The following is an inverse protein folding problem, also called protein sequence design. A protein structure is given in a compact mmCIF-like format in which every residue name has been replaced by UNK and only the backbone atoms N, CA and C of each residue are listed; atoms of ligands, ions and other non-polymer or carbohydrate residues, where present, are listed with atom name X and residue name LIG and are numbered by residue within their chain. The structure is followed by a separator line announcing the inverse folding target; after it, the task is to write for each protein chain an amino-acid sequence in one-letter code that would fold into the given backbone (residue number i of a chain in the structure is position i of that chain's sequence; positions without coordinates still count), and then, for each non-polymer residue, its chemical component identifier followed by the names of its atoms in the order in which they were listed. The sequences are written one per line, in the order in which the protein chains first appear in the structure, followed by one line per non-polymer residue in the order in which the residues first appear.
data_IF_269155470263
#
_entry.id   IF_269155470263
#
_cell.length_a   1.000
_cell.length_b   1.000
_cell.length_c   1.000
_cell.angle_alpha   90.00
_cell.angle_beta   90.00
_cell.angle_gamma   90.00
#
_symmetry.space_group_name_H-M   'P 1'
#
loop_
_entity.id
_entity.type
_entity.pdbx_description
1 polymer ?
#
# COMPACT_ATOMS: atom_id res chain seq x y z
N UNK A 1 -12.48 -15.04 -11.21
CA UNK A 1 -12.05 -13.30 -11.34
C UNK A 1 -12.58 -12.70 -9.97
N UNK A 2 -11.19 -12.23 -9.40
CA UNK A 2 -11.17 -11.50 -7.97
C UNK A 2 -12.47 -9.77 -7.98
N UNK A 3 -13.31 -9.43 -7.11
CA UNK A 3 -14.30 -8.22 -6.75
C UNK A 3 -13.88 -7.65 -5.77
N UNK A 4 -13.92 -6.45 -5.87
CA UNK A 4 -13.49 -5.61 -4.82
C UNK A 4 -14.70 -4.75 -4.27
N UNK A 5 -15.45 -4.89 -3.11
CA UNK A 5 -16.50 -3.81 -2.79
C UNK A 5 -16.13 -2.79 -1.65
N UNK A 6 -15.71 -1.64 -1.95
CA UNK A 6 -15.04 -0.63 -1.32
C UNK A 6 -16.46 -0.06 0.28
N UNK A 7 -16.08 -0.25 1.35
CA UNK A 7 -17.26 -0.59 2.32
C UNK A 7 -17.01 0.39 3.55
N UNK A 8 -16.60 2.15 2.61
CA UNK A 8 -16.34 3.18 3.10
C UNK A 8 -17.37 4.17 3.94
N UNK A 9 -18.70 3.71 3.62
CA UNK A 9 -19.92 4.54 3.76
C UNK A 9 -20.35 4.21 4.87
N UNK A 10 -21.19 5.34 6.33
CA UNK A 10 -22.10 4.95 7.09
C UNK A 10 -21.79 4.11 7.81
N UNK A 11 -20.71 4.04 8.80
CA UNK A 11 -19.78 3.95 9.70
C UNK A 11 -20.20 4.70 11.02
N UNK A 12 -20.84 3.86 11.81
CA UNK A 12 -21.27 4.27 13.19
C UNK A 12 -19.61 4.21 14.17
N UNK A 13 -19.41 5.72 14.97
CA UNK A 13 -17.84 6.18 15.19
C UNK A 13 -18.23 6.45 16.33
N UNK A 14 -17.76 6.06 17.62
CA UNK A 14 -17.59 6.15 19.31
C UNK A 14 -16.55 6.89 19.42
N UNK A 15 -16.34 8.05 19.82
CA UNK A 15 -15.38 8.69 20.30
C UNK A 15 -14.99 9.14 21.57
N UNK A 16 -14.10 10.53 21.94
CA UNK A 16 -13.21 10.61 22.85
C UNK A 16 -14.54 10.86 23.70
N UNK A 17 -15.22 11.36 23.64
CA UNK A 17 -16.60 11.91 24.53
C UNK A 17 -17.46 10.38 24.45
N UNK A 18 -17.41 9.51 23.97
CA UNK A 18 -18.46 8.50 24.04
C UNK A 18 -19.49 8.79 23.27
N UNK A 19 -19.27 9.87 22.55
CA UNK A 19 -20.62 10.17 21.77
C UNK A 19 -20.77 9.44 20.09
N UNK A 20 -22.05 8.83 20.08
CA UNK A 20 -21.96 8.09 18.48
C UNK A 20 -22.59 8.93 17.65
N UNK A 21 -21.49 9.35 16.51
CA UNK A 21 -21.70 9.98 15.10
C UNK A 21 -21.71 8.81 13.85
N UNK A 22 -22.22 9.27 12.90
CA UNK A 22 -21.74 8.90 11.66
C UNK A 22 -21.03 9.14 10.79
N UNK A 23 -20.12 8.70 9.80
CA UNK A 23 -19.18 8.93 9.77
C UNK A 23 -18.88 8.16 8.52
N UNK A 24 -18.00 8.92 7.42
CA UNK A 24 -17.60 8.19 6.17
C UNK A 24 -16.11 8.01 6.16
N UNK A 25 -15.33 6.61 5.77
CA UNK A 25 -13.92 6.67 5.80
C UNK A 25 -13.64 6.48 4.46
N UNK A 26 -12.07 7.37 4.60
CA UNK A 26 -11.48 8.08 5.38
C UNK A 26 -11.57 8.90 6.42
N UNK A 27 -11.60 8.51 7.41
CA UNK A 27 -11.86 9.37 8.97
C UNK A 27 -10.82 9.29 10.13
N UNK A 28 -10.44 10.60 10.67
CA UNK A 28 -9.72 10.42 11.88
C UNK A 28 -10.37 11.62 12.73
N UNK A 29 -10.39 11.47 14.21
CA UNK A 29 -10.88 12.27 15.08
C UNK A 29 -9.75 13.10 15.26
N UNK A 30 -9.11 13.47 15.09
CA UNK A 30 -7.67 14.39 15.12
C UNK A 30 -7.82 15.00 13.92
N UNK A 31 -8.74 15.15 13.28
CA UNK A 31 -8.60 16.63 11.93
C UNK A 31 -8.81 17.84 12.48
N UNK A 32 -9.26 18.23 13.86
CA UNK A 32 -9.29 19.24 14.06
C UNK A 32 -8.24 19.60 15.45
N UNK A 33 -8.43 18.87 16.45
CA UNK A 33 -7.60 18.89 17.56
C UNK A 33 -6.08 18.25 17.12
N UNK A 34 -5.49 18.18 16.45
CA UNK A 34 -4.45 18.01 15.84
C UNK A 34 -3.72 18.77 15.05
N UNK A 35 -4.51 20.13 14.78
CA UNK A 35 -3.87 21.01 13.90
C UNK A 35 -4.18 22.57 14.54
N UNK A 36 -4.45 22.43 15.77
CA UNK A 36 -4.81 23.90 16.39
C UNK A 36 -3.99 24.15 17.33
N UNK A 37 -2.43 23.56 17.84
CA UNK A 37 -2.06 24.03 18.98
C UNK A 37 -1.85 22.94 20.59
N UNK A 38 -1.33 23.25 21.49
CA UNK A 38 -1.51 22.99 22.78
C UNK A 38 -0.32 21.43 23.11
N UNK A 39 -0.45 20.58 21.95
CA UNK A 39 -0.23 19.19 22.47
C UNK A 39 -0.83 18.61 23.17
N UNK A 40 -2.40 18.85 22.63
CA UNK A 40 -3.47 18.55 23.59
C UNK A 40 -4.50 17.61 22.38
N UNK A 41 -3.97 17.37 21.96
CA UNK A 41 -4.64 16.22 20.80
C UNK A 41 -5.16 15.13 21.44
N UNK A 42 -6.41 14.30 21.55
CA UNK A 42 -6.99 12.95 22.00
C UNK A 42 -5.93 12.01 21.00
N UNK A 43 -5.35 11.50 22.24
CA UNK A 43 -4.94 10.02 22.23
C UNK A 43 -5.61 8.83 23.34
N UNK A 44 -5.63 7.72 22.61
CA UNK A 44 -6.64 6.73 23.46
C UNK A 44 -7.48 5.33 21.80
N UNK A 45 -8.31 4.95 22.77
CA UNK A 45 -8.82 3.90 21.59
C UNK A 45 -10.47 4.53 21.38
N UNK A 46 -10.62 4.81 20.10
CA UNK A 46 -12.02 4.79 19.95
C UNK A 46 -12.69 3.33 18.89
N UNK A 47 -14.13 3.63 18.44
CA UNK A 47 -14.69 2.46 18.37
C UNK A 47 -15.59 3.09 17.12
N UNK A 48 -15.22 2.06 15.28
CA UNK A 48 -16.04 2.09 14.68
C UNK A 48 -16.88 0.74 14.41
N UNK A 49 -17.85 1.07 14.49
CA UNK A 49 -19.02 0.51 13.92
C UNK A 49 -19.92 -0.09 12.65
N UNK A 50 -19.85 -1.11 12.03
CA UNK A 50 -20.61 -1.07 10.59
C UNK A 50 -21.23 -2.33 10.79
N UNK A 51 -22.89 -2.31 10.26
CA UNK A 51 -23.37 -3.21 9.74
C UNK A 51 -23.01 -3.71 8.57
N UNK A 52 -23.12 -4.55 8.10
CA UNK A 52 -23.65 -4.72 6.37
C UNK A 52 -24.05 -6.55 5.93
N UNK A 53 -24.29 -6.00 4.60
CA UNK A 53 -25.48 -7.67 4.15
C UNK A 53 -24.18 -8.14 3.65
N UNK A 54 -24.03 -9.73 4.06
CA UNK A 54 -23.28 -10.65 3.24
C UNK A 54 -23.44 -10.20 1.86
N UNK A 55 -21.89 -10.06 1.06
CA UNK A 55 -22.27 -9.72 -0.30
C UNK A 55 -22.30 -11.31 -0.70
N UNK A 56 -22.54 -11.59 -2.18
CA UNK A 56 -23.30 -12.88 -2.60
C UNK A 56 -21.72 -12.84 -3.49
N UNK A 57 -21.09 -14.64 -3.25
CA UNK A 57 -20.31 -14.92 -3.60
C UNK A 57 -20.49 -16.93 -3.47
N UNK A 58 -19.90 -17.37 -4.69
CA UNK A 58 -19.71 -18.61 -5.10
C UNK A 58 -19.48 -19.48 -4.00
N UNK A 59 -19.62 -21.10 -3.72
CA UNK A 59 -19.47 -22.10 -2.36
C UNK A 59 -17.60 -21.99 -2.62
N UNK A 60 -17.01 -21.89 -4.03
CA UNK A 60 -15.58 -21.65 -4.51
C UNK A 60 -15.08 -20.69 -4.00
N UNK A 61 -15.64 -19.74 -3.35
CA UNK A 61 -15.68 -18.08 -3.14
C UNK A 61 -14.70 -18.14 -1.80
N UNK A 62 -13.93 -16.83 -1.62
CA UNK A 62 -13.98 -16.53 -0.05
C UNK A 62 -13.64 -15.10 -0.22
N UNK A 63 -14.16 -14.65 0.99
CA UNK A 63 -14.34 -13.52 1.09
C UNK A 63 -12.89 -12.71 2.24
N UNK A 64 -12.26 -11.36 1.68
CA UNK A 64 -11.19 -11.00 2.89
C UNK A 64 -11.83 -9.51 3.05
N UNK A 65 -11.36 -9.14 4.72
CA UNK A 65 -11.30 -8.04 4.46
C UNK A 65 -10.03 -7.05 4.98
N UNK A 66 -10.26 -5.98 3.89
CA UNK A 66 -9.00 -5.18 4.33
C UNK A 66 -9.00 -3.73 4.30
N UNK A 67 -7.54 -3.64 5.29
CA UNK A 67 -7.82 -2.19 5.30
C UNK A 67 -6.27 -1.25 5.09
N UNK A 68 -6.49 -0.40 4.58
CA UNK A 68 -5.38 0.14 3.95
C UNK A 68 -4.50 1.07 5.06
N UNK A 69 -5.01 1.42 5.88
CA UNK A 69 -4.59 2.37 6.90
C UNK A 69 -5.30 2.34 8.11
N UNK A 70 -4.89 1.84 8.96
CA UNK A 70 -5.65 2.48 10.36
C UNK A 70 -4.89 2.56 12.02
N UNK A 71 -4.70 3.92 12.15
CA UNK A 71 -3.56 4.38 12.99
C UNK A 71 -4.15 4.72 14.39
N UNK A 72 -3.55 3.86 15.29
CA UNK A 72 -2.30 3.41 15.12
C UNK A 72 -1.95 1.87 15.60
N UNK A 73 -2.85 1.24 16.41
CA UNK A 73 -3.28 -0.03 16.25
C UNK A 73 -4.46 -0.53 15.95
N UNK A 74 -4.71 -1.33 15.79
CA UNK A 74 -6.42 -1.98 15.35
C UNK A 74 -6.53 -3.40 15.82
N UNK A 75 -7.97 -3.55 16.58
CA UNK A 75 -8.55 -4.72 16.87
C UNK A 75 -9.66 -5.22 16.11
N UNK A 76 -10.26 -6.27 15.53
CA UNK A 76 -11.01 -6.18 14.41
C UNK A 76 -11.58 -7.57 15.00
N UNK A 77 -13.21 -7.12 15.25
CA UNK A 77 -14.29 -7.98 15.74
C UNK A 77 -15.83 -7.95 14.68
N UNK A 78 -15.76 -9.58 14.32
CA UNK A 78 -17.00 -9.39 13.05
C UNK A 78 -17.40 -10.43 13.72
N UNK A 79 -19.20 -9.91 14.01
CA UNK A 79 -20.04 -10.94 14.53
C UNK A 79 -19.93 -11.12 15.75
N UNK A 80 -19.27 -10.51 17.05
CA UNK A 80 -18.75 -10.92 18.28
C UNK A 80 -17.57 -11.93 18.27
N UNK A 81 -16.77 -12.24 17.19
CA UNK A 81 -15.73 -13.02 17.05
C UNK A 81 -14.46 -12.04 16.84
N UNK A 82 -13.12 -11.59 17.58
CA UNK A 82 -12.18 -11.89 17.05
C UNK A 82 -11.30 -11.55 15.65
N UNK A 83 -10.96 -11.52 14.92
CA UNK A 83 -10.75 -11.50 13.59
C UNK A 83 -9.05 -11.37 13.42
N UNK A 84 -8.34 -10.38 14.50
CA UNK A 84 -7.08 -10.03 14.24
C UNK A 84 -6.60 -8.87 15.11
N UNK A 85 -5.79 -8.68 15.22
CA UNK A 85 -5.18 -7.24 15.84
C UNK A 85 -3.85 -6.71 14.87
N UNK A 86 -3.82 -5.50 14.32
CA UNK A 86 -2.56 -4.93 13.96
C UNK A 86 -1.62 -4.03 14.27
N UNK A 87 -0.33 -3.97 14.39
CA UNK A 87 0.25 -3.06 15.19
C UNK A 87 1.16 -2.21 14.10
N UNK A 88 0.57 -0.83 13.59
CA UNK A 88 1.26 0.27 12.58
C UNK A 88 0.44 0.85 11.78
N UNK A 89 0.65 1.98 11.71
CA UNK A 89 -0.68 3.01 11.60
C UNK A 89 -0.47 3.38 10.27
N UNK A 90 0.33 2.33 9.01
CA UNK A 90 0.64 2.99 7.57
C UNK A 90 0.53 2.01 6.81
N UNK A 91 0.49 1.00 6.90
CA UNK A 91 0.68 -0.40 6.22
C UNK A 91 -0.83 -1.25 5.43
N UNK A 92 -0.89 -2.14 4.71
CA UNK A 92 -2.05 -2.43 4.14
C UNK A 92 -2.40 -3.81 5.31
N UNK A 93 -3.36 -4.33 5.97
CA UNK A 93 -3.68 -5.67 6.55
C UNK A 93 -4.76 -6.62 5.88
N UNK A 94 -4.89 -7.33 5.92
CA UNK A 94 -5.99 -8.27 5.76
C UNK A 94 -6.57 -9.86 6.69
N UNK A 95 -7.28 -10.25 6.57
CA UNK A 95 -7.58 -11.12 6.63
C UNK A 95 -8.85 -11.84 6.41
N UNK A 96 -8.64 -13.14 5.94
CA UNK A 96 -10.24 -13.95 5.32
C UNK A 96 -11.12 -14.24 6.62
N UNK A 97 -12.24 -13.63 6.27
CA UNK A 97 -13.76 -13.18 7.24
C UNK A 97 -14.85 -14.39 6.61
N UNK A 98 -14.46 -15.58 5.73
CA UNK A 98 -15.79 -16.35 5.24
C UNK A 98 -16.12 -16.89 5.82
N UNK A 99 -16.22 -17.72 6.70
CA UNK A 99 -16.40 -18.26 7.63
C UNK A 99 -16.91 -17.53 9.09
N UNK A 100 -16.95 -16.67 9.09
CA UNK A 100 -17.36 -15.44 10.17
C UNK A 100 -18.57 -14.43 9.99
N UNK A 101 -19.23 -14.90 8.25
CA UNK A 101 -20.33 -14.23 7.49
C UNK A 101 -21.12 -14.69 8.13
N UNK A 102 -22.18 -14.08 8.22
CA UNK A 102 -23.65 -14.26 8.60
C UNK A 102 -24.61 -13.51 7.82
N UNK A 103 -25.49 -13.66 7.49
CA UNK A 103 -26.36 -13.01 6.25
C UNK A 103 -26.38 -11.59 6.62
N UNK A 104 -26.47 -10.96 7.70
CA UNK A 104 -26.40 -9.79 8.64
C UNK A 104 -25.11 -9.77 9.35
N UNK A 105 -23.88 -8.68 8.61
CA UNK A 105 -23.06 -8.24 9.66
C UNK A 105 -22.91 -7.69 10.55
N UNK A 106 -21.81 -7.37 11.62
CA UNK A 106 -21.60 -6.60 13.08
C UNK A 106 -20.38 -6.23 12.56
N UNK A 107 -19.51 -5.86 12.48
CA UNK A 107 -18.02 -5.60 12.14
C UNK A 107 -17.68 -4.06 13.18
N UNK A 108 -16.88 -4.71 14.24
CA UNK A 108 -16.38 -3.35 15.51
C UNK A 108 -15.06 -3.32 15.13
N UNK A 109 -14.23 -2.23 15.17
CA UNK A 109 -12.83 -2.00 14.80
C UNK A 109 -12.23 -0.96 15.84
N UNK A 110 -11.77 -1.17 16.90
CA UNK A 110 -10.96 -0.64 17.78
C UNK A 110 -9.91 -0.42 17.24
N UNK A 111 -9.45 1.06 16.94
CA UNK A 111 -8.58 2.10 17.11
C UNK A 111 -7.94 2.47 17.66
N UNK A 112 -6.57 2.27 18.18
CA UNK A 112 -5.98 3.22 19.29
C UNK A 112 -4.38 3.80 18.98
N UNK A 113 -4.65 5.25 19.22
CA UNK A 113 -3.08 5.84 18.88
C UNK A 113 -3.02 6.45 20.28
N UNK A 114 -2.59 5.69 21.22
CA UNK A 114 -2.88 6.26 22.52
C UNK A 114 -1.19 5.68 22.37
N UNK A 115 -0.76 6.31 23.92
CA UNK A 115 0.74 6.30 23.99
C UNK A 115 2.12 4.85 24.65
N UNK A 116 2.58 4.26 24.40
CA UNK A 116 2.78 2.65 24.54
C UNK A 116 4.22 3.00 23.99
N UNK A 117 5.66 1.89 24.54
CA UNK A 117 6.62 1.49 24.52
C UNK A 117 6.88 0.92 22.98
N UNK A 118 5.87 0.30 22.19
CA UNK A 118 6.18 -0.80 21.61
C UNK A 118 6.04 -0.78 20.07
N UNK A 119 4.55 0.46 19.51
CA UNK A 119 4.22 0.44 17.99
C UNK A 119 4.93 2.14 18.10
N UNK A 120 5.98 1.88 16.77
CA UNK A 120 6.31 3.29 16.55
C UNK A 120 5.21 4.13 15.32
N UNK A 121 5.41 5.43 15.57
CA UNK A 121 6.30 6.68 16.05
C UNK A 121 5.33 6.78 17.35
N UNK A 122 5.91 7.18 18.71
CA UNK A 122 5.62 7.83 19.58
C UNK A 122 6.35 9.29 19.96
N UNK A 123 7.13 9.59 19.14
CA UNK A 123 7.74 11.15 19.88
C UNK A 123 8.83 11.46 18.17
N UNK A 124 7.71 12.85 17.34
CA UNK A 124 7.88 13.27 16.70
C UNK A 124 7.36 14.44 16.69
N UNK A 125 7.67 14.83 15.19
CA UNK A 125 7.30 16.79 15.07
C UNK A 125 5.56 16.43 14.09
N UNK A 126 4.84 15.95 14.08
CA UNK A 126 3.99 15.32 13.86
C UNK A 126 2.66 15.13 14.58
N UNK A 127 1.56 15.08 13.92
CA UNK A 127 0.31 14.91 14.88
C UNK A 127 0.06 12.95 14.39
N UNK A 128 -0.30 12.06 15.76
CA UNK A 128 -0.33 10.77 15.29
C UNK A 128 -2.21 10.79 15.29
N UNK A 129 -2.55 11.00 14.17
CA UNK A 129 -3.35 11.38 13.83
C UNK A 129 -4.47 10.08 13.72
N UNK A 130 -5.30 9.52 14.69
CA UNK A 130 -5.80 8.20 15.00
C UNK A 130 -7.49 7.99 14.01
N UNK A 131 -7.49 6.68 13.93
CA UNK A 131 -8.91 6.29 12.70
C UNK A 131 -8.62 5.58 11.85
N UNK A 132 -9.27 5.31 11.20
CA UNK A 132 -9.43 4.70 9.91
C UNK A 132 -9.36 5.47 8.30
N UNK A 133 -8.30 5.92 8.63
CA UNK A 133 -7.91 7.43 7.44
C UNK A 133 -7.58 6.90 6.47
N UNK A 134 -7.70 5.98 5.64
CA UNK A 134 -7.55 4.95 4.28
C UNK A 134 -8.57 3.97 4.00
N UNK A 135 -9.12 3.77 3.21
CA UNK A 135 -10.18 2.63 2.30
C UNK A 135 -10.27 1.41 3.04
N UNK A 136 -11.41 1.29 3.22
CA UNK A 136 -11.80 -0.21 3.50
C UNK A 136 -12.78 -1.23 2.73
N UNK A 137 -11.77 -2.42 2.35
CA UNK A 137 -12.85 -3.16 1.07
C UNK A 137 -13.12 -4.43 1.88
N UNK A 138 -14.10 -5.15 1.10
CA UNK A 138 -14.31 -6.55 0.54
C UNK A 138 -13.99 -7.20 -0.19
N UNK A 139 -13.09 -7.87 -0.44
CA UNK A 139 -12.35 -8.56 -1.64
C UNK A 139 -12.72 -10.47 -1.54
N UNK A 140 -13.47 -10.10 -2.85
CA UNK A 140 -14.15 -11.56 -3.08
C UNK A 140 -13.22 -12.12 -3.93
N UNK A 141 -12.42 -13.86 -3.59
CA UNK A 141 -11.54 -14.20 -4.21
C UNK A 141 -12.17 -15.58 -4.51
N UNK A 142 -11.52 -16.11 -5.72
CA UNK A 142 -11.71 -17.65 -5.49
C UNK A 142 -10.90 -18.65 -4.23
N UNK A 143 -11.35 -19.74 -4.07
CA UNK A 143 -11.01 -20.84 -2.79
C UNK A 143 -9.20 -20.79 -3.34
N UNK A 144 -9.03 -20.72 -4.77
CA UNK A 144 -7.13 -21.31 -5.48
C UNK A 144 -7.28 -19.64 -5.79
N UNK A 145 -6.21 -18.93 -5.25
CA UNK A 145 -6.04 -17.47 -5.12
C UNK A 145 -4.48 -16.99 -4.97
N UNK A 146 -4.51 -15.67 -5.94
CA UNK A 146 -3.20 -15.23 -5.73
C UNK A 146 -3.05 -14.73 -3.69
N UNK A 147 -1.74 -14.77 -3.22
CA UNK A 147 -2.12 -14.76 -1.57
C UNK A 147 -2.19 -13.23 -1.36
N UNK A 148 -3.09 -13.67 -0.29
CA UNK A 148 -3.62 -12.34 0.34
C UNK A 148 -3.43 -12.11 1.62
N UNK A 149 -2.42 -13.01 2.37
CA UNK A 149 -2.55 -13.17 3.77
C UNK A 149 -0.75 -12.31 4.19
N UNK A 150 -0.11 -12.50 3.03
CA UNK A 150 1.54 -12.01 3.31
C UNK A 150 1.15 -10.86 3.69
N UNK A 151 1.66 -9.97 4.63
CA UNK A 151 1.80 -8.62 5.15
C UNK A 151 1.15 -7.64 4.09
N UNK A 152 0.00 -7.83 3.96
CA UNK A 152 -1.24 -7.11 2.93
C UNK A 152 -0.75 -6.84 1.55
N UNK A 153 0.67 -8.07 1.13
CA UNK A 153 1.10 -7.61 -0.54
C UNK A 153 0.44 -8.00 -1.27
N UNK A 154 0.55 -8.05 -2.47
CA UNK A 154 -0.51 -7.96 -3.87
C UNK A 154 -0.34 -9.58 -4.47
N UNK A 155 0.59 -10.31 -3.55
CA UNK A 155 0.56 -11.58 -4.31
C UNK A 155 1.12 -11.90 -5.89
N UNK A 156 2.58 -10.83 -6.16
CA UNK A 156 3.10 -10.75 -7.31
C UNK A 156 4.40 -9.25 -7.00
N UNK A 157 5.27 -10.02 -7.54
CA UNK A 157 6.91 -9.41 -6.99
C UNK A 157 7.41 -9.24 -8.45
N UNK A 158 7.39 -7.79 -9.03
CA UNK A 158 8.24 -8.09 -10.34
C UNK A 158 9.89 -7.55 -10.55
N UNK A 159 10.71 -7.75 -10.47
CA UNK A 159 11.88 -7.84 -10.75
C UNK A 159 12.68 -7.36 -11.96
N UNK A 160 12.63 -5.94 -12.48
CA UNK A 160 12.98 -5.99 -13.96
C UNK A 160 14.53 -4.84 -14.10
N UNK A 161 15.29 -5.22 -15.09
CA UNK A 161 16.23 -4.44 -15.24
C UNK A 161 16.79 -4.42 -16.35
N UNK A 162 17.38 -3.44 -16.90
CA UNK A 162 17.96 -3.09 -18.54
C UNK A 162 19.41 -3.97 -18.67
N UNK A 163 19.23 -5.01 -19.90
CA UNK A 163 20.26 -5.49 -20.31
C UNK A 163 20.59 -5.02 -21.98
N UNK A 164 22.02 -5.28 -21.78
CA UNK A 164 22.37 -5.83 -23.54
C UNK A 164 22.55 -3.66 -23.47
N UNK A 165 22.98 -3.23 -23.36
CA UNK A 165 23.64 -1.89 -23.47
C UNK A 165 22.23 -0.67 -23.38
N UNK A 166 20.94 -1.59 -22.19
CA UNK A 166 19.66 -0.70 -22.22
C UNK A 166 18.60 -1.09 -23.35
N UNK A 167 19.09 -1.82 -24.13
CA UNK A 167 17.94 -2.22 -25.44
C UNK A 167 16.94 -3.44 -25.50
N UNK A 168 17.49 -4.09 -24.28
CA UNK A 168 16.32 -4.95 -23.94
C UNK A 168 16.35 -4.90 -22.43
N UNK A 169 14.98 -5.59 -21.90
CA UNK A 169 14.33 -5.52 -20.53
C UNK A 169 14.59 -7.08 -20.12
N UNK A 170 15.22 -7.48 -18.84
CA UNK A 170 14.96 -8.23 -18.61
C UNK A 170 14.25 -8.65 -17.43
N UNK A 171 13.02 -9.12 -17.32
CA UNK A 171 12.06 -9.42 -16.27
C UNK A 171 11.91 -10.42 -15.51
N UNK A 172 11.80 -10.83 -14.26
CA UNK A 172 11.58 -11.68 -13.36
C UNK A 172 10.31 -11.51 -12.85
N UNK A 173 8.99 -12.05 -12.67
CA UNK A 173 7.96 -12.40 -12.67
C UNK A 173 7.71 -13.54 -11.24
N UNK A 174 7.74 -13.25 -10.12
CA UNK A 174 7.09 -14.07 -9.10
C UNK A 174 5.83 -14.07 -8.41
N UNK A 175 5.05 -15.13 -8.79
CA UNK A 175 3.55 -15.00 -7.73
C UNK A 175 3.52 -16.10 -6.64
N UNK A 176 2.44 -15.49 -5.82
CA UNK A 176 2.55 -16.66 -4.75
C UNK A 176 0.99 -16.72 -4.67
N UNK A 177 0.53 -17.55 -4.94
CA UNK A 177 -0.63 -18.37 -4.10
C UNK A 177 -0.88 -19.57 -3.27
N UNK A 178 -2.09 -19.38 -2.70
CA UNK A 178 -2.49 -20.29 -1.85
C UNK A 178 -2.39 -21.58 -2.19
N UNK A 179 -2.16 -21.97 -3.17
CA UNK A 179 -2.70 -23.68 -4.05
C UNK A 179 -1.37 -24.20 -4.57
N UNK A 180 -1.00 -25.23 -4.45
CA UNK A 180 -0.04 -25.78 -5.46
C UNK A 180 -0.26 -26.49 -7.09
N UNK A 181 -1.42 -26.89 -7.14
CA UNK A 181 -2.03 -27.33 -8.47
C UNK A 181 -2.72 -26.55 -9.88
N UNK A 182 -2.45 -25.55 -9.27
CA UNK A 182 -3.31 -24.31 -10.31
C UNK A 182 -1.61 -23.68 -11.36
N UNK A 183 -2.26 -23.36 -12.48
CA UNK A 183 -1.08 -22.75 -13.28
C UNK A 183 -1.41 -21.34 -13.25
N UNK A 184 0.02 -20.75 -13.37
CA UNK A 184 -0.08 -19.53 -14.01
C UNK A 184 1.00 -19.35 -14.80
N UNK A 185 0.02 -17.95 -15.61
CA UNK A 185 0.66 -17.63 -17.03
C UNK A 185 0.64 -16.30 -16.58
N UNK A 186 1.97 -15.52 -17.15
CA UNK A 186 2.28 -14.14 -16.70
C UNK A 186 2.48 -13.39 -18.27
N UNK A 187 2.11 -12.15 -17.72
CA UNK A 187 1.81 -11.48 -19.86
C UNK A 187 2.42 -10.23 -18.85
N UNK A 188 3.23 -9.58 -19.97
CA UNK A 188 3.84 -8.08 -19.50
C UNK A 188 2.90 -7.35 -20.91
N UNK A 189 2.33 -6.16 -20.40
CA UNK A 189 1.61 -5.20 -21.34
C UNK A 189 2.39 -4.50 -21.41
N UNK A 190 2.35 -3.69 -22.60
CA UNK A 190 2.84 -1.99 -22.64
C UNK A 190 1.74 -1.30 -22.72
N UNK A 191 1.89 0.33 -22.23
CA UNK A 191 1.28 1.27 -21.93
C UNK A 191 0.09 1.21 -23.14
N UNK A 192 0.03 0.77 -24.21
CA UNK A 192 -1.06 0.22 -24.97
C UNK A 192 -2.20 -0.65 -24.85
N UNK A 193 -1.78 -1.18 -24.07
CA UNK A 193 -2.26 -2.62 -23.17
C UNK A 193 -1.67 -4.22 -24.49
N UNK A 194 -0.48 -3.92 -25.25
CA UNK A 194 -0.06 -4.93 -26.34
C UNK A 194 0.63 -6.34 -25.34
N UNK A 195 0.32 -7.08 -25.42
CA UNK A 195 1.65 -8.19 -24.98
C UNK A 195 3.04 -8.07 -25.78
N UNK A 196 3.63 -7.97 -24.61
CA UNK A 196 5.32 -7.91 -25.44
C UNK A 196 6.01 -8.95 -24.76
N UNK A 197 5.51 -9.51 -23.68
CA UNK A 197 6.22 -11.07 -23.37
C UNK A 197 4.98 -11.80 -22.52
N UNK A 198 5.62 -13.11 -22.75
CA UNK A 198 4.26 -14.10 -22.04
C UNK A 198 5.35 -15.33 -21.52
N UNK A 199 4.91 -15.60 -20.29
CA UNK A 199 5.70 -16.37 -20.09
C UNK A 199 4.71 -17.61 -18.57
N UNK A 200 5.16 -18.26 -18.52
CA UNK A 200 4.53 -19.41 -17.61
C UNK A 200 4.88 -20.07 -16.07
N UNK A 201 4.48 -20.23 -15.20
CA UNK A 201 4.86 -20.49 -13.98
C UNK A 201 4.73 -19.49 -12.78
N UNK A 202 5.08 -19.89 -11.75
CA UNK A 202 4.92 -19.05 -10.62
C UNK A 202 6.40 -17.85 -10.76
N UNK A 203 7.34 -18.67 -11.40
CA UNK A 203 8.45 -17.78 -11.28
C UNK A 203 9.15 -17.65 -12.83
N UNK A 204 8.74 -17.02 -13.41
CA UNK A 204 8.66 -16.72 -15.13
C UNK A 204 9.69 -15.36 -15.15
N UNK A 205 10.78 -15.65 -15.90
CA UNK A 205 11.45 -14.87 -16.60
C UNK A 205 11.64 -15.01 -17.92
N UNK A 206 11.07 -13.72 -18.24
CA UNK A 206 10.65 -12.93 -19.73
C UNK A 206 12.03 -12.03 -20.09
N UNK A 207 11.85 -12.12 -21.31
CA UNK A 207 12.47 -10.19 -21.83
C UNK A 207 11.55 -9.62 -22.64
N UNK A 208 11.62 -8.19 -22.26
CA UNK A 208 11.21 -7.12 -23.27
C UNK A 208 12.46 -6.99 -24.84
N UNK A 209 11.58 -7.09 -26.20
CA UNK A 209 13.03 -6.47 -26.62
C UNK A 209 12.44 -4.87 -26.89
N UNK A 210 13.47 -4.30 -27.51
CA UNK A 210 13.39 -2.83 -27.62
C UNK A 210 12.41 -2.28 -26.58
N UNK A 211 13.46 -2.45 -25.43
CA UNK A 211 12.52 -1.74 -24.44
C UNK A 211 12.71 -0.52 -23.79
N UNK A 212 11.53 0.00 -23.58
CA UNK A 212 11.48 1.37 -23.18
C UNK A 212 11.32 1.71 -21.46
N UNK A 213 12.62 1.96 -21.61
CA UNK A 213 13.46 2.36 -19.94
C UNK A 213 12.27 3.42 -19.24
N UNK A 214 11.98 3.35 -18.09
CA UNK A 214 11.27 3.98 -16.80
C UNK A 214 12.59 5.11 -16.70
N UNK A 215 12.74 6.43 -17.21
CA UNK A 215 14.05 7.52 -17.06
C UNK A 215 13.49 8.65 -16.45
N UNK A 216 13.00 8.33 -15.13
CA UNK A 216 12.38 9.61 -14.46
C UNK A 216 11.21 10.54 -15.12
N UNK A 217 11.61 11.85 -14.61
CA UNK A 217 10.38 13.13 -15.29
C UNK A 217 10.67 13.34 -16.95
N UNK A 218 11.48 12.42 -17.23
CA UNK A 218 11.66 12.65 -18.89
C UNK A 218 11.36 11.55 -18.80
N UNK A 219 11.24 10.54 -19.37
CA UNK A 219 10.15 9.70 -19.68
C UNK A 219 9.49 8.58 -19.02
N UNK A 220 8.61 8.86 -17.96
CA UNK A 220 8.29 7.44 -16.97
C UNK A 220 7.60 6.24 -17.52
N UNK A 221 8.35 5.85 -18.11
CA UNK A 221 7.41 4.52 -18.84
C UNK A 221 7.16 3.60 -17.99
N UNK A 222 5.69 3.10 -18.07
CA UNK A 222 5.40 1.99 -17.20
C UNK A 222 4.74 0.85 -18.30
N UNK A 223 5.23 -0.02 -17.68
CA UNK A 223 4.65 -1.82 -18.15
C UNK A 223 3.42 -2.37 -17.29
N UNK A 224 2.86 -3.14 -17.39
CA UNK A 224 2.11 -3.60 -16.32
C UNK A 224 2.15 -5.70 -16.64
N UNK A 225 2.81 -5.76 -15.49
CA UNK A 225 2.82 -7.57 -15.46
C UNK A 225 1.52 -8.24 -14.65
N UNK A 226 0.63 -8.94 -15.69
CA UNK A 226 -0.54 -9.60 -15.43
C UNK A 226 -0.23 -10.88 -15.05
N UNK A 227 -0.95 -11.36 -14.20
CA UNK A 227 -0.60 -13.05 -13.85
C UNK A 227 -2.36 -13.68 -13.55
N UNK A 228 -2.04 -14.77 -14.31
CA UNK A 228 -3.38 -14.96 -14.46
C UNK A 228 -3.98 -16.57 -13.76
N UNK A 229 -4.13 -17.08 -12.62
CA UNK A 229 -4.18 -18.32 -11.93
C UNK A 229 -5.62 -19.14 -12.65
N UNK A 230 -5.29 -20.12 -13.59
CA UNK A 230 -5.88 -21.83 -13.81
C UNK A 230 -6.04 -22.13 -13.35
N UNK A 231 -6.86 -22.77 -12.73
CA UNK A 231 -7.33 -23.56 -12.23
C UNK A 231 -8.79 -24.77 -12.61
N UNK A 232 -8.60 -26.07 -12.40
CA UNK A 232 -10.05 -26.66 -13.09
C UNK A 232 -10.35 -26.49 -14.20
N UNK A 233 -9.66 -26.26 -15.33
CA UNK A 233 -9.92 -25.96 -16.37
C UNK A 233 -10.21 -24.26 -16.67
N UNK A 234 -10.41 -23.39 -15.93
CA UNK A 234 -11.26 -22.13 -15.99
C UNK A 234 -9.88 -20.80 -14.81
N UNK A 235 -10.54 -19.71 -15.24
CA UNK A 235 -9.23 -18.83 -14.96
C UNK A 235 -9.95 -18.13 -13.54
N UNK A 236 -9.58 -18.38 -12.81
CA UNK A 236 -10.64 -18.43 -10.86
C UNK A 236 -9.66 -16.99 -10.73
N UNK A 237 -8.39 -16.61 -10.79
CA UNK A 237 -8.00 -15.37 -9.93
C UNK A 237 -6.93 -14.71 -10.85
N UNK A 238 -6.82 -13.20 -10.98
CA UNK A 238 -5.55 -12.25 -11.88
C UNK A 238 -5.24 -11.21 -10.87
N UNK A 239 -3.64 -11.08 -10.81
CA UNK A 239 -3.35 -10.08 -10.31
C UNK A 239 -2.66 -9.06 -11.53
N UNK A 240 -2.79 -7.71 -10.92
CA UNK A 240 -2.20 -7.15 -12.20
C UNK A 240 -1.13 -5.90 -10.80
N UNK A 241 0.42 -5.63 -11.56
CA UNK A 241 1.10 -4.68 -10.74
C UNK A 241 1.54 -3.88 -12.24
N UNK A 242 1.75 -2.51 -11.99
CA UNK A 242 2.65 -2.11 -13.03
C UNK A 242 4.38 -1.49 -12.45
N UNK A 243 4.78 -1.60 -13.37
CA UNK A 243 6.40 -1.26 -13.03
C UNK A 243 7.27 -0.84 -14.14
N UNK A 244 8.62 -0.14 -13.61
CA UNK A 244 9.50 0.74 -14.37
C UNK A 244 10.82 -0.72 -14.70
N UNK A 245 11.03 -0.47 -15.84
CA UNK A 245 12.38 -0.79 -16.54
C UNK A 245 13.52 -0.15 -16.39
N UNK A 246 14.61 0.26 -15.35
CA UNK A 246 15.38 1.20 -14.78
C UNK A 246 16.87 0.64 -14.08
N UNK A 247 17.84 1.10 -13.88
CA UNK A 247 18.99 0.46 -13.35
C UNK A 247 19.30 2.50 -12.81
N UNK A 248 19.72 2.07 -11.55
CA UNK A 248 20.63 3.43 -10.68
C UNK A 248 21.55 2.94 -9.81
N UNK A 249 22.57 3.86 -10.02
CA UNK A 249 23.61 4.12 -8.90
C UNK A 249 23.90 5.09 -8.10
N UNK A 250 24.46 4.84 -7.05
CA UNK A 250 25.07 6.32 -6.39
C UNK A 250 26.73 6.04 -6.64
N UNK A 251 27.17 6.96 -7.07
CA UNK A 251 28.74 7.20 -6.58
C UNK A 251 29.24 8.60 -5.34
N UNK A 252 30.01 7.90 -4.49
CA UNK A 252 30.05 9.24 -3.29
C UNK A 252 30.43 10.29 -4.12
N UNK A 253 31.43 10.57 -5.22
CA UNK A 253 31.87 11.92 -5.90
C UNK A 253 30.79 12.51 -6.33
N UNK A 254 30.37 11.62 -7.41
CA UNK A 254 29.63 12.38 -8.42
C UNK A 254 27.87 12.21 -8.58
N UNK A 255 27.56 11.43 -7.81
CA UNK A 255 26.34 11.57 -7.18
C UNK A 255 25.10 10.36 -7.75
N UNK A 256 24.22 10.94 -8.05
CA UNK A 256 22.89 9.95 -8.38
C UNK A 256 22.77 9.67 -9.65
N UNK A 257 22.82 8.69 -10.30
CA UNK A 257 22.86 8.20 -11.62
C UNK A 257 21.32 7.24 -12.39
N UNK A 258 20.84 7.54 -13.26
CA UNK A 258 19.57 6.68 -13.67
C UNK A 258 19.59 6.00 -15.11
N UNK A 259 19.66 5.12 -15.03
CA UNK A 259 20.39 4.51 -16.72
C UNK A 259 21.48 4.86 -17.19
N UNK A 260 22.70 4.39 -15.74
CA UNK A 260 24.21 5.22 -17.18
C UNK A 260 24.09 6.56 -17.34
N UNK A 261 23.52 7.72 -16.58
CA UNK A 261 23.39 8.69 -17.09
C UNK A 261 23.77 9.21 -15.50
N UNK A 262 23.72 10.81 -15.20
CA UNK A 262 24.01 11.49 -13.90
C UNK A 262 22.16 12.16 -13.91
N UNK A 263 22.08 11.71 -12.79
CA UNK A 263 20.57 12.46 -12.24
C UNK A 263 20.57 12.69 -11.01
N UNK A 264 21.01 14.05 -11.12
CA UNK A 264 20.84 14.83 -9.69
C UNK A 264 19.29 14.72 -9.37
N UNK A 265 19.52 14.58 -7.94
CA UNK A 265 18.41 14.29 -7.35
C UNK A 265 17.99 15.74 -6.65
N UNK A 266 16.87 16.59 -7.03
CA UNK A 266 16.37 17.82 -6.22
C UNK A 266 14.71 17.50 -6.05
N UNK A 267 14.76 17.68 -4.31
CA UNK A 267 13.54 17.50 -4.33
C UNK A 267 13.21 17.75 -3.07
N UNK A 268 12.09 17.50 -2.48
CA UNK A 268 11.56 18.09 -1.13
C UNK A 268 10.76 16.74 -0.13
N UNK A 269 10.08 16.88 1.26
CA UNK A 269 9.11 15.90 1.10
C UNK A 269 8.35 15.88 1.43
N UNK A 270 7.20 15.24 1.84
CA UNK A 270 5.56 15.64 2.07
C UNK A 270 5.29 14.67 3.22
N UNK A 271 4.44 15.11 4.11
CA UNK A 271 3.70 14.38 4.81
C UNK A 271 2.43 14.19 4.19
N UNK A 272 1.84 13.56 4.82
CA UNK A 272 0.18 12.70 4.17
C UNK A 272 -0.63 13.49 5.07
N UNK A 273 -0.94 14.75 5.57
CA UNK A 273 -2.03 15.58 6.08
C UNK A 273 -2.20 16.95 5.15
N UNK A 274 -3.06 17.43 5.91
CA UNK A 274 -4.04 18.68 4.97
C UNK A 274 -5.00 19.34 6.06
N UNK A 275 -4.96 20.59 6.01
CA UNK A 275 -5.70 21.63 7.15
C UNK A 275 -6.93 21.02 7.20
N UNK A 276 -7.64 21.07 8.20
CA UNK A 276 -9.02 20.39 8.56
C UNK A 276 -9.27 18.99 8.30
N UNK A 277 -8.25 18.28 7.97
CA UNK A 277 -9.00 16.84 7.41
C UNK A 277 -7.64 15.53 8.22
N UNK A 278 -6.84 16.37 8.92
CA UNK A 278 -5.82 15.55 9.28
C UNK A 278 -5.46 14.54 8.44
N UNK A 279 -4.69 13.19 8.38
CA UNK A 279 -4.64 12.39 7.05
C UNK A 279 -5.62 11.84 6.61
N UNK A 280 -7.06 12.16 7.09
CA UNK A 280 -8.47 11.47 5.90
C UNK A 280 -8.41 11.67 4.32
N UNK A 281 -7.26 11.93 3.91
CA UNK A 281 -7.36 12.58 2.07
C UNK A 281 -8.16 11.80 1.16
N UNK A 282 -8.73 12.45 0.41
CA UNK A 282 -8.74 11.69 -0.81
C UNK A 282 -7.90 11.79 -1.97
N UNK A 283 -8.58 11.11 -3.01
CA UNK A 283 -7.44 10.75 -4.63
C UNK A 283 -6.97 11.99 -4.80
N UNK A 284 -7.99 12.57 -4.87
CA UNK A 284 -7.77 14.40 -5.60
C UNK A 284 -6.82 14.90 -4.87
N UNK A 285 -6.48 14.94 -3.61
CA UNK A 285 -5.93 15.92 -2.63
C UNK A 285 -4.37 15.20 -3.16
N UNK A 286 -4.21 13.44 -3.16
CA UNK A 286 -2.94 13.15 -3.37
C UNK A 286 -2.57 13.46 -4.57
N UNK A 287 -3.62 13.62 -5.90
CA UNK A 287 -3.37 14.10 -7.22
C UNK A 287 -2.62 15.87 -6.95
N UNK A 288 -3.01 16.43 -6.52
CA UNK A 288 -3.13 17.98 -6.10
C UNK A 288 -1.97 18.27 -5.23
N UNK A 289 -0.93 17.39 -4.72
CA UNK A 289 0.16 17.28 -4.12
C UNK A 289 1.06 16.96 -4.90
N UNK A 290 1.07 15.89 -5.70
CA UNK A 290 1.80 15.67 -6.62
C UNK A 290 1.91 16.52 -7.77
N UNK A 291 0.78 17.07 -8.26
CA UNK A 291 0.98 18.51 -9.42
C UNK A 291 1.95 19.60 -8.92
N UNK A 292 1.45 20.08 -7.62
CA UNK A 292 2.44 21.24 -7.28
C UNK A 292 3.40 20.84 -7.36
N UNK A 293 4.28 19.54 -6.81
CA UNK A 293 5.60 18.76 -6.91
C UNK A 293 6.08 18.53 -7.93
N UNK A 294 5.51 18.58 -9.00
CA UNK A 294 5.54 18.53 -10.53
C UNK A 294 6.02 20.00 -11.02
N UNK A 295 5.07 20.74 -10.73
CA UNK A 295 5.28 22.32 -11.06
C UNK A 295 6.54 23.06 -10.11
N UNK A 296 6.73 22.66 -9.12
CA UNK A 296 7.59 23.32 -8.92
C UNK A 296 9.41 22.37 -9.61
N UNK A 297 9.07 21.95 -10.21
CA UNK A 297 10.16 21.22 -11.40
C UNK A 297 11.51 20.05 -10.25
N UNK A 298 10.96 19.59 -9.59
CA UNK A 298 12.30 18.98 -8.36
C UNK A 298 11.72 16.95 -9.30
N UNK A 299 12.21 16.49 -8.81
CA UNK A 299 12.67 14.83 -9.33
C UNK A 299 12.94 14.17 -8.52
N UNK A 300 12.75 14.05 -7.47
CA UNK A 300 12.97 13.24 -5.87
C UNK A 300 12.05 14.01 -4.93
N UNK A 301 11.10 12.77 -3.82
CA UNK A 301 10.47 12.86 -2.92
C UNK A 301 10.88 12.04 -2.19
N UNK A 302 10.58 12.26 -1.11
CA UNK A 302 11.07 11.89 0.67
C UNK A 302 9.85 11.85 1.19
N UNK A 303 9.21 10.58 0.98
CA UNK A 303 7.74 10.29 1.74
C UNK A 303 8.28 9.98 3.43
N UNK A 304 8.63 11.00 4.06
CA UNK A 304 8.91 11.26 5.49
C UNK A 304 7.39 10.77 6.34
N UNK A 305 7.06 10.52 7.52
CA UNK A 305 7.97 9.69 7.73
C UNK A 305 7.67 8.32 8.24
N UNK A 306 7.03 7.50 7.27
CA UNK A 306 6.27 6.28 7.16
C UNK A 306 5.81 6.03 6.12
N UNK A 307 4.89 4.97 5.82
CA UNK A 307 4.62 4.94 4.66
C UNK A 307 3.35 5.41 4.15
N UNK A 308 3.35 5.78 2.71
CA UNK A 308 2.43 6.59 2.28
C UNK A 308 0.94 5.50 1.39
N UNK A 309 -0.30 6.28 1.15
CA UNK A 309 -1.08 5.32 0.41
C UNK A 309 -0.26 4.97 -1.36
N UNK A 310 -0.75 3.98 -1.49
CA UNK A 310 -0.69 3.30 -2.42
C UNK A 310 -0.98 4.20 -3.82
N UNK A 311 -1.42 5.01 -4.05
CA UNK A 311 -2.15 5.77 -4.79
C UNK A 311 -1.01 6.93 -5.00
N UNK A 312 -0.41 7.17 -3.76
CA UNK A 312 0.72 8.35 -4.00
C UNK A 312 1.92 7.88 -4.49
N UNK A 313 2.21 6.73 -4.11
CA UNK A 313 2.99 5.73 -4.85
C UNK A 313 3.42 5.50 -6.53
N UNK A 314 1.72 5.24 -6.46
CA UNK A 314 1.48 5.28 -8.21
C UNK A 314 1.90 6.63 -8.76
N UNK A 315 1.50 7.68 -8.08
CA UNK A 315 1.32 8.98 -9.10
C UNK A 315 2.83 9.65 -9.22
N UNK A 316 3.67 8.74 -8.14
CA UNK A 316 5.45 8.91 -8.28
C UNK A 316 5.78 8.25 -9.87
N UNK A 317 4.96 7.20 -9.46
CA UNK A 317 5.85 5.93 -10.79
C UNK A 317 5.56 6.68 -11.76
N UNK A 318 3.99 7.11 -12.37
CA UNK A 318 3.45 7.83 -13.11
C UNK A 318 4.07 9.38 -13.43
N UNK A 319 4.56 9.74 -12.55
CA UNK A 319 5.19 11.10 -12.96
C UNK A 319 7.00 10.84 -13.01
N UNK A 320 7.24 9.85 -12.81
CA UNK A 320 9.14 10.03 -12.99
C UNK A 320 9.34 10.30 -11.55
N UNK A 321 9.08 10.42 -10.60
CA UNK A 321 9.75 10.96 -8.94
C UNK A 321 10.22 9.82 -8.76
N UNK A 322 11.73 10.65 -8.33
CA UNK A 322 12.81 9.12 -7.88
C UNK A 322 12.26 9.60 -6.04
N UNK A 323 11.87 8.10 -5.57
CA UNK A 323 11.30 8.04 -3.98
C UNK A 323 12.19 7.31 -3.33
N UNK A 324 12.23 7.70 -2.09
CA UNK A 324 12.50 7.86 -0.80
C UNK A 324 11.47 7.31 -0.03
N UNK A 325 11.41 6.25 0.60
CA UNK A 325 9.89 5.57 1.57
C UNK A 325 10.81 5.06 2.67
N UNK A 326 9.97 5.26 3.96
CA UNK A 326 10.34 5.03 4.95
C UNK A 326 9.72 4.39 5.67
N UNK A 327 10.18 3.94 7.35
CA UNK A 327 9.56 3.67 8.47
C UNK A 327 9.22 4.55 9.29
N UNK A 328 8.50 4.21 10.62
CA UNK A 328 8.27 5.62 11.51
C UNK A 328 9.42 5.50 12.96
N UNK A 329 10.65 4.62 12.48
CA UNK A 329 11.52 4.37 13.31
C UNK A 329 12.16 5.49 13.59
N UNK A 330 11.88 6.50 14.43
CA UNK A 330 12.52 8.24 14.62
C UNK A 330 12.02 8.85 16.04
N UNK A 331 13.20 9.92 16.13
CA UNK A 331 13.56 10.02 17.20
C UNK A 331 14.26 9.42 18.42
N UNK A 332 13.73 8.40 18.86
CA UNK A 332 13.88 7.63 20.21
C UNK A 332 13.81 6.34 19.79
N UNK A 333 15.34 5.64 20.16
CA UNK A 333 15.10 4.09 20.11
C UNK A 333 14.35 3.49 21.26
N UNK A 334 13.00 3.01 21.63
CA UNK A 334 12.50 1.95 22.01
C UNK A 334 13.04 0.94 22.06
N UNK A 335 13.54 0.26 22.86
CA UNK A 335 13.83 -1.23 23.68
C UNK A 335 13.07 -2.36 23.02
N UNK A 336 11.38 -1.93 23.69
CA UNK A 336 10.41 -2.81 23.02
C UNK A 336 10.05 -2.39 21.78
N UNK A 337 9.84 -1.35 21.02
CA UNK A 337 9.61 -1.28 19.56
C UNK A 337 10.23 -2.33 18.55
N UNK A 338 11.52 -3.22 18.78
CA UNK A 338 12.13 -3.72 17.42
C UNK A 338 11.38 -4.60 17.22
N UNK A 339 10.50 -5.25 17.33
CA UNK A 339 9.32 -6.23 16.55
C UNK A 339 8.50 -5.75 16.07
N UNK A 340 8.53 -4.59 16.42
CA UNK A 340 7.18 -3.17 15.26
C UNK A 340 7.93 -2.79 14.16
N UNK A 341 9.39 -2.17 14.37
CA UNK A 341 10.16 -1.85 13.38
C UNK A 341 9.96 -2.97 12.34
N UNK A 342 10.68 -4.55 12.46
CA UNK A 342 10.63 -5.58 11.35
C UNK A 342 9.33 -5.51 10.98
N UNK A 343 8.69 -5.54 11.36
CA UNK A 343 6.86 -5.69 10.88
C UNK A 343 6.31 -4.66 9.70
N UNK A 344 6.90 -3.38 10.15
CA UNK A 344 6.28 -2.34 8.90
C UNK A 344 7.13 -2.14 8.71
N UNK A 345 9.03 -2.43 8.36
CA UNK A 345 9.90 -2.57 7.30
C UNK A 345 9.38 -3.78 6.14
N UNK A 346 9.22 -4.80 6.94
CA UNK A 346 8.39 -5.91 5.85
C UNK A 346 7.18 -5.38 5.69
N UNK A 347 6.25 -5.25 5.70
CA UNK A 347 5.32 -4.49 5.21
C UNK A 347 5.44 -3.45 3.90
N UNK A 348 6.35 -2.75 4.41
CA UNK A 348 6.28 -1.48 3.25
C UNK A 348 7.12 -2.14 2.54
N UNK A 349 8.08 -2.95 2.27
CA UNK A 349 8.98 -3.22 1.38
C UNK A 349 8.00 -4.61 0.25
N UNK A 350 7.02 -5.15 1.38
CA UNK A 350 6.27 -6.30 0.33
C UNK A 350 5.00 -5.74 -0.49
N UNK A 351 5.02 -4.47 -0.05
CA UNK A 351 3.42 -3.86 -0.29
C UNK A 351 3.76 -2.80 -1.14
N UNK A 352 5.17 -2.33 -1.54
CA UNK A 352 5.63 -1.45 -2.46
C UNK A 352 7.13 -1.63 -3.12
N UNK A 353 7.44 -3.01 -3.16
CA UNK A 353 8.18 -3.79 -4.09
C UNK A 353 8.21 -3.21 -5.68
N UNK A 354 7.34 -3.15 -6.33
CA UNK A 354 6.69 -2.93 -7.36
C UNK A 354 7.11 -1.98 -8.04
N UNK A 355 6.98 -1.23 -6.98
CA UNK A 355 7.11 0.52 -7.54
C UNK A 355 8.02 1.02 -8.54
N UNK A 356 8.37 1.29 -9.21
CA UNK A 356 9.45 2.07 -10.48
C UNK A 356 9.94 2.71 -9.44
N UNK A 357 9.39 3.72 -9.09
CA UNK A 357 10.13 5.21 -8.48
C UNK A 357 10.84 4.88 -6.81
N UNK A 358 10.55 3.60 -6.16
CA UNK A 358 11.38 3.77 -5.17
C UNK A 358 12.84 3.65 -5.16
N UNK A 359 13.86 3.76 -4.67
CA UNK A 359 14.99 3.59 -5.20
C UNK A 359 16.33 3.41 -3.52
N UNK A 360 15.03 3.62 -2.34
CA UNK A 360 15.49 3.67 -1.18
C UNK A 360 14.40 3.57 -0.13
N UNK A 361 14.58 2.60 0.78
CA UNK A 361 13.80 1.94 1.87
C UNK A 361 14.89 3.13 3.08
N UNK A 362 14.23 4.01 4.03
CA UNK A 362 14.94 4.57 5.34
C UNK A 362 14.65 3.60 6.30
N UNK A 363 15.83 2.92 7.15
CA UNK A 363 15.05 2.80 8.18
C UNK A 363 15.23 3.53 9.28
N UNK A 364 15.84 4.60 9.68
CA UNK A 364 15.11 5.50 11.02
C UNK A 364 15.43 6.58 10.25
#
# INVERSE_FOLDING_TARGET
MRKILQINKDWQFTGPDGNQVAVDVPHTWNAVDGQDGGNDYWRGTCLYEKDFIKPQFAADERIYLEFRGVNASAKVELNGREIGTHDGGYSTFRWDVTDHLQEKNHLRVWADNSRNDRVYPQKADFTFYGGIYRDVFLITVNEKHFDMDHFGGPGIKVTARPAEGYTRGEVRVETYTNCEEGKVTVRILDADGKIVAEGAGRDAQMRIEHVKLWNGVKDPYLYTAQAVLTADGRDVDCVETRFGVRDFATDPKTGFYLNGKSYPLHGVSRHQDRKRIGNALTKEMHLEDMDMICEMGVNTVRLAHYQHDQYFYDLCDERGMVVWAEIPYISEHMPNGRENTISQMKELIIQNYNHASIVCWGVS
#
